data_IF_339032840272
#
_entry.id   IF_339032840272
#
_cell.length_a   1.000
_cell.length_b   1.000
_cell.length_c   1.000
_cell.angle_alpha   90.00
_cell.angle_beta   90.00
_cell.angle_gamma   90.00
#
_symmetry.space_group_name_H-M   'P 1'
#
loop_
_entity.id
_entity.type
_entity.pdbx_description
1 polymer ?
#
# COMPACT_ATOMS: atom_id res chain seq x y z
N UNK A 1 15.57 -5.81 16.57
CA UNK A 1 15.13 -4.29 16.42
C UNK A 1 13.61 -4.57 16.45
N UNK A 2 12.72 -4.31 17.52
CA UNK A 2 11.32 -4.39 17.51
C UNK A 2 10.29 -3.36 16.07
N UNK A 3 9.43 -3.30 15.62
CA UNK A 3 8.53 -2.22 15.15
C UNK A 3 8.40 -1.36 15.85
N UNK A 4 9.17 -0.47 16.19
CA UNK A 4 8.69 0.27 17.47
C UNK A 4 7.87 1.81 17.23
N UNK A 5 7.24 2.13 15.87
CA UNK A 5 6.84 3.09 15.53
C UNK A 5 6.13 2.89 14.16
N UNK A 6 4.69 2.44 14.32
CA UNK A 6 3.38 2.67 13.16
C UNK A 6 3.16 3.98 13.09
N UNK A 7 3.60 4.60 12.03
CA UNK A 7 3.31 5.91 11.79
C UNK A 7 2.00 5.40 10.16
N UNK A 8 0.96 6.17 10.90
CA UNK A 8 -0.10 6.58 10.09
C UNK A 8 -0.71 8.17 10.46
N UNK A 9 -0.84 9.03 9.78
CA UNK A 9 -1.51 10.46 10.45
C UNK A 9 -3.27 9.97 10.93
N UNK A 10 -3.28 8.76 10.10
CA UNK A 10 -5.28 8.86 9.87
C UNK A 10 -5.43 7.57 11.08
N UNK A 11 -4.70 6.88 11.82
CA UNK A 11 -4.62 6.08 13.04
C UNK A 11 -4.63 6.78 14.54
N UNK A 12 -5.01 6.26 14.97
CA UNK A 12 -4.79 6.63 16.38
C UNK A 12 -3.37 6.13 17.29
N UNK A 13 -2.80 6.53 18.04
CA UNK A 13 -1.21 6.31 18.69
C UNK A 13 -1.94 4.83 19.21
N UNK A 14 -3.07 4.64 19.79
CA UNK A 14 -2.97 3.45 20.65
C UNK A 14 -3.26 2.72 19.50
N UNK A 15 -4.10 2.48 18.52
CA UNK A 15 -4.69 1.66 17.49
C UNK A 15 -3.14 1.25 16.57
N UNK A 16 -2.00 2.37 16.70
CA UNK A 16 -0.47 2.11 16.04
C UNK A 16 0.16 1.28 17.13
N UNK A 17 0.06 1.57 18.41
CA UNK A 17 0.47 0.47 19.61
C UNK A 17 -0.09 -1.07 19.25
N UNK A 18 -1.41 -1.25 18.85
CA UNK A 18 -2.06 -2.57 19.35
C UNK A 18 -1.08 -3.43 18.17
N UNK A 19 -1.23 -2.36 17.06
CA UNK A 19 -0.82 -3.30 15.88
C UNK A 19 1.44 -3.48 15.64
N UNK A 20 1.75 -2.60 16.33
CA UNK A 20 3.09 -3.00 16.91
C UNK A 20 3.03 -4.30 17.70
N UNK A 21 2.52 -3.98 18.37
CA UNK A 21 2.35 -5.00 19.41
C UNK A 21 2.07 -6.69 18.57
N UNK A 22 0.95 -6.87 17.85
CA UNK A 22 0.31 -8.02 17.24
C UNK A 22 1.83 -7.89 16.08
N UNK A 23 1.97 -7.28 15.39
CA UNK A 23 3.02 -7.65 14.30
C UNK A 23 4.44 -7.97 14.67
N UNK A 24 4.41 -7.65 16.25
CA UNK A 24 6.24 -8.23 16.47
C UNK A 24 5.91 -9.98 17.42
N UNK A 25 4.50 -9.75 18.07
CA UNK A 25 4.00 -11.44 17.99
C UNK A 25 3.90 -12.04 17.06
N UNK A 26 3.38 -11.76 15.72
CA UNK A 26 3.25 -12.96 14.40
C UNK A 26 4.36 -12.69 13.72
N UNK A 27 5.05 -11.77 13.60
CA UNK A 27 6.59 -11.50 12.59
C UNK A 27 7.61 -12.90 12.42
N UNK A 28 7.95 -13.39 13.75
CA UNK A 28 8.76 -14.62 13.77
C UNK A 28 8.03 -15.90 13.12
N UNK A 29 6.78 -15.75 13.01
CA UNK A 29 6.31 -16.87 12.52
C UNK A 29 5.88 -16.63 11.02
N UNK A 30 5.52 -15.70 10.55
CA UNK A 30 5.47 -15.13 9.46
C UNK A 30 6.72 -15.25 8.70
N UNK A 31 8.28 -15.21 9.03
CA UNK A 31 9.16 -15.39 8.43
C UNK A 31 9.55 -16.77 8.45
N UNK A 32 9.29 -17.40 9.08
CA UNK A 32 9.46 -19.08 9.31
C UNK A 32 8.60 -19.76 8.11
N UNK A 33 7.51 -19.39 8.03
CA UNK A 33 6.33 -19.71 7.01
C UNK A 33 7.04 -19.96 6.17
N UNK A 34 7.68 -18.43 5.36
CA UNK A 34 7.96 -17.78 4.15
C UNK A 34 9.46 -18.88 4.01
N UNK A 35 10.41 -19.18 4.93
CA UNK A 35 11.59 -19.37 4.89
C UNK A 35 11.52 -20.81 4.50
N UNK A 36 10.94 -21.57 5.21
CA UNK A 36 9.86 -22.99 4.75
C UNK A 36 9.87 -23.33 3.15
N UNK A 37 8.80 -22.62 3.23
CA UNK A 37 7.95 -22.70 1.93
C UNK A 37 8.80 -22.05 0.70
N UNK A 38 9.81 -21.02 0.64
CA UNK A 38 10.89 -20.83 -0.15
C UNK A 38 11.66 -21.83 -0.56
N UNK A 39 12.30 -22.25 0.86
CA UNK A 39 13.21 -24.09 0.38
C UNK A 39 12.63 -24.70 -0.08
N UNK A 40 11.44 -25.35 0.41
CA UNK A 40 10.97 -26.24 -0.40
C UNK A 40 10.39 -26.29 -1.84
N UNK A 41 9.95 -24.88 -2.19
CA UNK A 41 9.75 -24.76 -3.63
C UNK A 41 10.83 -24.47 -4.41
N UNK A 42 12.30 -24.15 -4.04
CA UNK A 42 13.42 -24.15 -4.84
C UNK A 42 14.23 -25.45 -4.97
N UNK A 43 13.78 -26.60 -4.04
CA UNK A 43 14.07 -28.02 -4.10
C UNK A 43 13.13 -28.75 -5.45
N UNK A 44 11.90 -28.26 -5.35
CA UNK A 44 10.75 -29.09 -5.93
C UNK A 44 11.11 -29.26 -7.70
N UNK A 45 11.23 -30.09 -8.18
CA UNK A 45 10.73 -30.23 -9.51
C UNK A 45 10.41 -29.45 -10.76
N UNK A 46 8.85 -29.27 -9.79
CA UNK A 46 8.30 -28.06 -10.48
C UNK A 46 7.27 -27.16 -9.06
N UNK A 47 7.91 -25.92 -9.51
CA UNK A 47 7.79 -24.89 -8.08
C UNK A 47 5.73 -24.94 -8.34
N UNK A 48 4.64 -24.81 -7.31
CA UNK A 48 3.37 -24.23 -7.44
C UNK A 48 3.52 -22.65 -7.25
N UNK A 49 4.58 -21.96 -6.60
CA UNK A 49 4.07 -20.79 -6.15
C UNK A 49 5.27 -20.09 -7.52
N UNK A 50 4.96 -18.93 -6.88
CA UNK A 50 6.15 -18.09 -7.32
C UNK A 50 7.54 -17.45 -6.56
N UNK A 51 8.33 -17.98 -6.35
CA UNK A 51 9.45 -18.50 -5.06
C UNK A 51 9.70 -16.76 -5.33
N UNK A 52 10.06 -16.51 -6.22
CA UNK A 52 10.73 -14.81 -6.57
C UNK A 52 9.88 -13.92 -5.72
N UNK A 53 8.25 -13.80 -6.18
CA UNK A 53 7.51 -13.39 -5.16
C UNK A 53 7.37 -13.56 -4.24
N UNK A 54 7.74 -14.61 -2.77
CA UNK A 54 7.98 -14.84 -1.64
C UNK A 54 8.93 -14.46 -0.93
N UNK A 55 10.30 -14.25 -2.16
CA UNK A 55 11.27 -13.79 -1.61
C UNK A 55 11.70 -12.39 -1.29
N UNK A 56 11.05 -11.99 -2.26
CA UNK A 56 10.69 -10.00 -2.49
C UNK A 56 9.71 -9.80 -1.15
N UNK A 57 8.59 -10.51 -0.95
CA UNK A 57 7.85 -10.72 0.95
C UNK A 57 8.95 -10.78 1.82
N UNK A 58 9.54 -11.80 1.89
CA UNK A 58 10.43 -12.11 2.81
C UNK A 58 11.17 -10.89 2.89
N UNK A 59 11.42 -10.06 2.25
CA UNK A 59 12.83 -9.39 2.54
C UNK A 59 11.99 -7.95 3.09
N UNK A 60 10.70 -7.83 2.35
CA UNK A 60 10.00 -6.42 2.66
C UNK A 60 9.33 -6.20 4.12
N UNK A 61 8.96 -8.21 4.88
CA UNK A 61 8.44 -8.24 5.89
C UNK A 61 10.13 -7.44 6.69
N UNK A 62 10.83 -8.36 6.27
CA UNK A 62 12.45 -8.00 7.26
C UNK A 62 12.42 -6.03 7.09
N UNK A 63 12.11 -5.40 5.99
CA UNK A 63 11.99 -4.36 6.18
C UNK A 63 11.07 -3.09 6.70
N UNK A 64 10.01 -3.77 6.76
CA UNK A 64 9.16 -3.24 8.17
C UNK A 64 9.14 -3.59 8.89
N UNK A 65 9.73 -5.17 9.76
CA UNK A 65 9.93 -5.30 11.15
C UNK A 65 10.90 -3.85 11.88
N UNK A 66 12.36 -3.44 10.47
CA UNK A 66 13.12 -2.71 11.35
C UNK A 66 12.60 -1.24 11.27
N UNK A 67 11.39 -0.98 10.26
CA UNK A 67 11.50 0.50 10.21
C UNK A 67 12.41 1.15 8.86
N UNK A 68 12.69 -0.18 7.71
CA UNK A 68 12.91 0.59 6.66
C UNK A 68 12.69 0.36 5.25
N UNK A 69 10.96 0.11 5.68
CA UNK A 69 10.34 -0.51 4.02
C UNK A 69 10.08 1.11 3.77
N UNK A 70 10.33 1.22 2.16
CA UNK A 70 10.42 2.01 1.52
C UNK A 70 8.83 2.03 0.34
N UNK A 71 7.92 2.55 0.60
CA UNK A 71 6.95 3.10 -0.23
C UNK A 71 7.38 3.03 -1.77
N UNK A 72 8.02 4.51 -1.82
CA UNK A 72 8.62 5.33 -2.83
C UNK A 72 9.99 5.09 -2.66
N UNK A 73 10.71 5.36 -3.58
CA UNK A 73 12.65 5.67 -3.51
C UNK A 73 12.75 7.15 -2.62
N UNK A 74 11.69 7.77 -2.64
CA UNK A 74 11.88 8.91 -1.76
C UNK A 74 11.12 9.20 -0.41
N UNK A 75 10.80 8.00 -0.08
CA UNK A 75 10.04 8.18 1.38
C UNK A 75 10.97 7.86 2.45
N UNK A 76 10.72 8.36 3.48
CA UNK A 76 11.72 8.13 4.74
C UNK A 76 10.95 6.11 5.00
N UNK A 77 12.20 5.65 5.56
CA UNK A 77 12.04 4.59 6.03
C UNK A 77 11.08 4.51 6.81
N UNK A 78 9.42 3.54 7.09
CA UNK A 78 8.81 3.70 8.09
C UNK A 78 7.54 2.23 7.69
N UNK A 79 6.93 1.98 8.66
CA UNK A 79 6.45 1.06 8.64
C UNK A 79 5.38 1.57 8.08
N UNK A 80 4.51 0.69 6.93
CA UNK A 80 3.33 1.14 5.72
C UNK A 80 2.26 0.22 6.12
N UNK A 81 1.00 0.18 6.57
CA UNK A 81 0.09 -0.60 6.92
C UNK A 81 -0.53 -0.94 5.77
N UNK A 82 -0.46 -0.23 4.94
CA UNK A 82 -1.02 -0.44 3.17
C UNK A 82 -0.27 -1.89 2.78
N UNK A 83 1.26 -1.67 2.92
CA UNK A 83 2.29 -2.83 2.30
C UNK A 83 2.52 -4.20 3.29
N UNK A 84 2.20 -3.83 5.22
CA UNK A 84 2.35 -4.47 5.39
C UNK A 84 0.91 -6.12 5.64
N UNK A 85 -0.58 -4.88 5.19
CA UNK A 85 -1.61 -5.88 4.75
C UNK A 85 -1.02 -6.52 3.72
N UNK A 86 -0.99 -5.93 2.49
CA UNK A 86 -0.53 -6.60 1.35
C UNK A 86 0.32 -8.00 1.02
N UNK A 87 1.49 -7.73 2.31
CA UNK A 87 2.45 -8.50 2.79
C UNK A 87 2.03 -10.27 3.62
N UNK A 88 1.48 -9.50 4.41
CA UNK A 88 0.88 -10.79 5.63
C UNK A 88 -0.74 -11.14 4.45
N UNK A 89 -1.31 -11.04 3.57
CA UNK A 89 -2.25 -11.85 2.52
C UNK A 89 -1.16 -12.80 1.89
N UNK A 90 0.34 -12.77 1.56
CA UNK A 90 0.77 -13.29 0.20
C UNK A 90 1.41 -14.42 1.78
N UNK A 91 1.67 -14.17 2.71
CA UNK A 91 1.99 -15.15 4.07
C UNK A 91 0.59 -15.64 4.17
N UNK A 92 -0.46 -15.68 3.95
CA UNK A 92 -1.84 -16.40 4.69
C UNK A 92 -1.43 -17.21 3.20
N UNK A 93 -1.49 -16.91 2.31
CA UNK A 93 -2.05 -17.58 0.68
C UNK A 93 -0.63 -18.68 0.73
N UNK A 94 0.33 -18.73 0.95
CA UNK A 94 0.86 -19.93 1.47
C UNK A 94 1.13 -20.60 3.00
N UNK A 95 -0.15 -20.79 4.09
CA UNK A 95 0.12 -20.97 5.39
C UNK A 95 -0.72 -22.06 5.07
N UNK A 96 -0.75 -22.96 5.63
CA UNK A 96 -1.69 -24.14 5.91
C UNK A 96 -2.46 -23.84 6.70
N UNK A 97 -4.01 -24.29 6.70
CA UNK A 97 -4.88 -23.89 7.57
C UNK A 97 -4.44 -24.77 9.00
N UNK A 98 -3.96 -25.86 9.35
CA UNK A 98 -3.44 -26.35 10.44
C UNK A 98 -2.62 -25.61 10.96
N UNK A 99 -1.98 -24.74 10.54
CA UNK A 99 -0.41 -24.11 10.90
C UNK A 99 -0.71 -23.30 12.43
N UNK A 100 -0.23 -23.95 13.01
CA UNK A 100 -0.77 -23.30 14.76
C UNK A 100 -0.48 -21.97 14.83
N UNK A 101 0.13 -20.73 13.75
CA UNK A 101 0.42 -19.93 14.39
C UNK A 101 -0.92 -18.70 13.26
N UNK A 102 -1.62 -19.77 12.08
CA UNK A 102 -2.57 -19.27 11.33
C UNK A 102 -3.51 -18.10 11.92
N UNK A 103 -4.03 -18.63 12.78
CA UNK A 103 -5.12 -18.14 13.66
C UNK A 103 -4.92 -16.18 13.99
N UNK A 104 -3.24 -16.30 14.67
CA UNK A 104 -2.87 -14.95 14.63
C UNK A 104 -3.01 -14.30 13.92
N UNK A 105 -2.06 -14.60 12.96
CA UNK A 105 -1.86 -13.78 11.76
C UNK A 105 -3.27 -13.00 10.66
N UNK A 106 -4.10 -14.35 10.75
CA UNK A 106 -5.65 -14.23 10.15
C UNK A 106 -5.61 -12.98 11.12
N UNK A 107 -5.82 -12.72 12.72
CA UNK A 107 -5.98 -11.60 13.16
C UNK A 107 -5.08 -10.44 12.81
N UNK A 108 -4.01 -10.57 12.66
CA UNK A 108 -3.33 -9.08 12.32
C UNK A 108 -3.58 -8.87 10.95
N UNK A 109 -3.82 -9.72 9.89
CA UNK A 109 -4.64 -9.42 8.70
C UNK A 109 -5.57 -8.79 8.75
N UNK A 110 -6.93 -8.86 9.05
CA UNK A 110 -8.43 -8.05 9.87
C UNK A 110 -7.46 -7.40 10.49
N UNK A 111 -6.85 -6.50 11.79
CA UNK A 111 -6.36 -5.28 12.03
C UNK A 111 -5.56 -4.56 11.31
N UNK A 112 -5.26 -4.94 10.44
CA UNK A 112 -4.33 -4.39 8.82
C UNK A 112 -5.54 -4.16 8.02
N UNK A 113 -6.12 -4.65 7.58
CA UNK A 113 -7.23 -4.71 6.77
C UNK A 113 -8.39 -3.30 7.07
N UNK A 114 -8.45 -3.24 8.64
CA UNK A 114 -9.51 -2.32 8.95
C UNK A 114 -8.93 -1.00 9.10
N UNK A 115 -7.58 -1.04 9.41
CA UNK A 115 -6.47 0.35 9.78
C UNK A 115 -6.47 0.75 8.11
N UNK A 116 -6.26 -0.15 7.24
CA UNK A 116 -6.24 0.28 5.85
C UNK A 116 -7.48 0.91 5.43
N UNK A 117 -8.56 0.60 5.40
CA UNK A 117 -10.24 1.20 5.30
C UNK A 117 -10.84 2.23 6.08
N UNK A 118 -10.13 2.55 7.93
CA UNK A 118 -9.96 4.19 8.29
C UNK A 118 -9.55 4.80 7.35
N UNK A 119 -7.59 4.78 7.49
CA UNK A 119 -6.94 5.48 6.67
C UNK A 119 -7.60 5.93 5.22
N UNK A 120 -8.19 5.13 4.53
CA UNK A 120 -8.61 5.58 3.03
C UNK A 120 -9.96 6.48 3.10
N UNK A 121 -11.11 5.75 3.85
CA UNK A 121 -11.93 6.85 4.66
C UNK A 121 -11.52 8.39 4.36
N UNK A 122 -10.48 8.51 6.04
CA UNK A 122 -10.35 9.85 6.17
C UNK A 122 -9.51 10.35 5.04
N UNK A 123 -8.45 9.55 4.45
CA UNK A 123 -7.81 10.55 2.98
C UNK A 123 -8.98 11.04 2.40
N UNK A 124 -10.14 10.32 1.74
CA UNK A 124 -11.38 10.77 0.92
C UNK A 124 -11.95 11.56 1.58
N UNK A 125 -12.08 12.28 2.28
CA UNK A 125 -13.16 12.54 3.20
C UNK A 125 -12.13 14.45 3.47
N UNK A 126 -10.65 14.12 3.74
CA UNK A 126 -10.31 15.55 3.36
C UNK A 126 -9.96 16.00 2.45
N UNK A 127 -9.72 15.36 0.92
CA UNK A 127 -9.91 15.46 -0.15
C UNK A 127 -11.20 16.02 -1.16
N UNK A 128 -12.35 15.50 0.11
CA UNK A 128 -13.43 15.85 -0.41
C UNK A 128 -14.06 17.54 -0.07
N UNK A 129 -13.09 17.88 1.38
CA UNK A 129 -13.10 19.08 2.09
C UNK A 129 -12.51 19.82 1.44
N UNK A 130 -11.14 19.58 0.48
CA UNK A 130 -10.39 20.38 0.34
C UNK A 130 -11.47 20.61 -1.16
N UNK A 131 -11.72 19.58 -1.70
CA UNK A 131 -12.35 20.31 -3.55
C UNK A 131 -13.50 21.13 -3.26
N UNK A 132 -14.17 20.50 -1.91
CA UNK A 132 -15.44 21.58 -1.19
C UNK A 132 -15.38 23.53 -0.96
N UNK A 133 -13.63 23.26 -0.86
CA UNK A 133 -13.36 24.98 -0.38
C UNK A 133 -12.54 25.82 -2.15
N UNK A 134 -12.56 24.77 -2.67
CA UNK A 134 -11.93 25.12 -4.19
C UNK A 134 -12.83 25.96 -4.68
N UNK A 135 -13.06 27.20 -4.80
CA UNK A 135 -13.90 28.10 -5.63
C UNK A 135 -14.23 27.49 -7.47
N UNK A 136 -15.04 27.52 -8.09
CA UNK A 136 -15.44 27.25 -9.24
C UNK A 136 -14.74 28.30 -9.75
N UNK A 137 -13.79 27.97 -10.60
CA UNK A 137 -13.36 29.11 -11.60
C UNK A 137 -14.41 29.02 -12.78
N UNK A 138 -14.65 30.06 -12.94
CA UNK A 138 -15.66 30.24 -14.11
C UNK A 138 -14.35 29.74 -15.26
N UNK A 139 -14.65 28.84 -16.22
CA UNK A 139 -14.05 28.47 -17.47
C UNK A 139 -14.66 29.53 -18.36
N UNK A 140 -13.46 30.88 -18.45
CA UNK A 140 -13.58 31.77 -19.29
C UNK A 140 -13.88 31.32 -20.67
N UNK A 141 -15.72 30.90 -21.18
CA UNK A 141 -15.84 30.72 -22.55
C UNK A 141 -16.02 31.78 -23.39
N UNK A 142 -14.55 31.77 -23.63
CA UNK A 142 -13.62 32.60 -24.84
C UNK A 142 -13.99 32.06 -26.26
N UNK A 143 -15.56 32.83 -26.59
CA UNK A 143 -15.85 32.37 -27.77
C UNK A 143 -14.58 33.35 -28.88
N UNK A 144 -14.33 32.12 -29.77
CA UNK A 144 -13.31 32.27 -30.76
C UNK A 144 -13.89 33.18 -31.81
N UNK A 145 -14.76 34.38 -31.83
CA UNK A 145 -14.88 34.82 -33.30
C UNK A 145 -14.21 34.27 -34.33
N UNK A 146 -14.28 33.06 -35.12
CA UNK A 146 -13.31 33.20 -36.42
C UNK A 146 -13.71 34.62 -37.29
N UNK A 147 -13.13 35.35 -37.31
CA UNK A 147 -12.66 35.91 -38.47
C UNK A 147 -12.55 35.49 -39.99
N UNK A 148 -13.90 35.69 -40.28
CA UNK A 148 -13.72 35.47 -42.05
C UNK A 148 -12.68 36.29 -42.54
N UNK A 149 -12.17 35.28 -43.60
CA UNK A 149 -11.29 36.85 -44.71
C UNK A 149 -11.50 35.66 -45.66
N UNK A 150 -12.45 36.03 -46.20
CA UNK A 150 -12.82 35.86 -47.53
C UNK A 150 -12.22 37.47 -48.18
N UNK A 151 -11.06 37.40 -49.21
CA UNK A 151 -11.72 37.99 -50.49
C UNK A 151 -10.43 38.31 -50.92
N UNK A 152 -10.05 37.63 -52.14
CA UNK A 152 -9.19 37.37 -53.49
C UNK A 152 -10.35 38.46 -54.15
N UNK A 153 -10.00 39.61 -54.77
CA UNK A 153 -10.11 40.01 -55.69
C UNK A 153 -9.24 41.25 -56.40
N UNK A 154 -8.85 41.17 -57.24
CA UNK A 154 -8.12 42.46 -58.43
C UNK A 154 -7.45 43.62 -58.06
N UNK A 155 -6.48 43.89 -58.70
CA UNK A 155 -5.69 44.51 -59.84
C UNK A 155 -6.21 46.50 -59.60
N UNK A 156 -4.91 47.20 -59.80
CA UNK A 156 -4.24 48.11 -60.65
C UNK A 156 -4.02 49.09 -60.42
N UNK A 157 -2.46 49.18 -60.34
CA UNK A 157 -1.35 50.28 -60.83
C UNK A 157 -0.33 49.82 -61.26
#
# INVERSE_FOLDING_TARGET
>A
MIATEVRNRFITESRAQDIADRWNGVYPAMRSILDTVIKAQRGAEQPTVNVARLERVRRELGQQDRGTFKGCTRSPGAFSISSAYSQVREVLAVTSIGDPDAGAIHRLAGELADAVAEAGRASSAEWEAERATVPAQPVDGGRRERADSEQTERGTR
#
